data_IF_059028782920
#
_entry.id   IF_059028782920
#
_cell.length_a   1.000
_cell.length_b   1.000
_cell.length_c   1.000
_cell.angle_alpha   90.00
_cell.angle_beta   90.00
_cell.angle_gamma   90.00
#
_symmetry.space_group_name_H-M   'P 1'
#
loop_
_entity.id
_entity.type
_entity.pdbx_description
1 polymer ?
#
# COMPACT_ATOMS: atom_id res chain seq x y z
N UNK A 1 15.68 26.77 -24.79
CA UNK A 1 14.30 25.94 -23.67
C UNK A 1 14.68 27.19 -22.86
N UNK A 2 13.58 27.35 -21.92
CA UNK A 2 13.51 28.83 -21.10
C UNK A 2 13.64 28.50 -19.98
N UNK A 3 14.06 29.37 -19.42
CA UNK A 3 14.27 29.45 -17.78
C UNK A 3 13.27 28.80 -17.02
N UNK A 4 12.07 29.23 -17.41
CA UNK A 4 10.74 28.47 -16.75
C UNK A 4 11.20 26.80 -16.45
N UNK A 5 11.26 25.97 -17.74
CA UNK A 5 11.83 24.22 -17.78
C UNK A 5 12.65 24.44 -16.51
N UNK A 6 13.89 25.05 -16.65
CA UNK A 6 14.83 24.76 -15.23
C UNK A 6 14.46 24.88 -13.65
N UNK A 7 13.20 26.14 -13.47
CA UNK A 7 12.66 26.11 -12.53
C UNK A 7 11.98 24.85 -12.04
N UNK A 8 11.39 24.48 -12.76
CA UNK A 8 10.05 23.75 -12.12
C UNK A 8 10.11 22.15 -12.62
N UNK A 9 10.29 22.27 -14.10
CA UNK A 9 10.92 20.82 -14.26
C UNK A 9 12.41 19.92 -13.31
N UNK A 10 12.79 21.01 -12.66
CA UNK A 10 13.72 20.68 -11.53
C UNK A 10 13.90 20.28 -10.42
N UNK A 11 12.84 20.75 -9.91
CA UNK A 11 12.34 20.45 -8.58
C UNK A 11 11.67 19.78 -7.81
N UNK A 12 12.57 18.59 -7.57
CA UNK A 12 11.64 16.99 -6.52
C UNK A 12 10.30 17.41 -5.54
N UNK A 13 10.12 19.06 -5.26
CA UNK A 13 8.83 19.54 -4.49
C UNK A 13 8.20 18.86 -5.57
N UNK A 14 8.23 19.49 -7.06
CA UNK A 14 6.73 19.54 -7.67
C UNK A 14 6.62 17.33 -8.31
N UNK A 15 7.82 16.91 -8.47
CA UNK A 15 7.43 15.85 -8.45
C UNK A 15 6.93 15.18 -7.73
N UNK A 16 6.99 15.14 -6.25
CA UNK A 16 6.50 14.68 -4.97
C UNK A 16 4.93 15.24 -4.76
N UNK A 17 4.57 16.32 -5.80
CA UNK A 17 3.32 16.68 -5.94
C UNK A 17 2.51 15.62 -6.57
N UNK A 18 2.91 15.52 -8.28
CA UNK A 18 2.81 14.69 -9.28
C UNK A 18 2.07 13.12 -8.32
N UNK A 19 3.37 12.43 -7.72
CA UNK A 19 3.04 11.58 -7.20
C UNK A 19 2.31 11.33 -5.87
N UNK A 20 1.62 12.06 -4.96
CA UNK A 20 0.30 12.22 -4.52
C UNK A 20 -0.60 12.60 -5.29
N UNK A 21 -0.53 13.44 -6.20
CA UNK A 21 -1.79 13.47 -7.04
C UNK A 21 -2.12 12.38 -7.74
N UNK A 22 -1.29 11.56 -7.92
CA UNK A 22 -1.86 9.79 -8.35
C UNK A 22 -1.93 8.86 -7.45
N UNK A 23 -2.05 9.82 -5.91
CA UNK A 23 -2.29 8.65 -4.61
C UNK A 23 -3.31 9.18 -4.61
N UNK A 24 -3.69 10.40 -5.00
CA UNK A 24 -5.58 11.00 -4.44
C UNK A 24 -6.19 10.49 -5.14
N UNK A 25 -5.74 10.30 -6.97
CA UNK A 25 -6.83 9.56 -7.70
C UNK A 25 -7.25 8.41 -7.46
N UNK A 26 -5.99 7.74 -6.92
CA UNK A 26 -6.37 6.37 -6.62
C UNK A 26 -7.25 6.10 -5.64
N UNK A 27 -7.00 6.65 -4.77
CA UNK A 27 -7.88 6.58 -3.75
C UNK A 27 -9.21 6.77 -3.43
N UNK A 28 -9.63 8.01 -5.02
CA UNK A 28 -10.55 8.05 -5.02
C UNK A 28 -11.56 7.49 -5.84
N UNK A 29 -10.62 6.48 -6.61
CA UNK A 29 -11.22 5.44 -7.48
C UNK A 29 -11.69 4.79 -7.14
N UNK A 30 -10.82 3.66 -5.90
CA UNK A 30 -11.02 2.91 -4.64
C UNK A 30 -12.37 2.95 -3.73
N UNK A 31 -12.84 4.58 -3.67
CA UNK A 31 -13.77 4.97 -2.98
C UNK A 31 -14.94 4.96 -3.44
N UNK A 32 -15.18 5.67 -4.77
CA UNK A 32 -15.86 4.94 -5.61
C UNK A 32 -16.49 3.83 -5.65
N UNK A 33 -15.19 2.69 -6.33
CA UNK A 33 -15.64 1.35 -6.53
C UNK A 33 -16.08 1.08 -5.65
N UNK A 34 -15.14 0.89 -4.30
CA UNK A 34 -15.35 0.11 -2.70
C UNK A 34 -16.65 0.40 -2.33
N UNK A 35 -17.16 2.02 -2.00
CA UNK A 35 -18.64 2.07 -1.85
C UNK A 35 -19.22 1.62 -2.70
N UNK A 36 -19.34 1.18 -3.73
CA UNK A 36 -20.67 0.69 -4.43
C UNK A 36 -20.54 -0.36 -4.65
N UNK A 37 -19.48 -1.33 -4.05
CA UNK A 37 -19.39 -2.42 -4.16
C UNK A 37 -20.25 -2.94 -2.61
N UNK A 38 -19.71 -2.17 -1.28
CA UNK A 38 -20.19 -2.08 -0.28
C UNK A 38 -21.73 -1.95 -0.22
N UNK A 39 -22.29 -1.20 -0.97
CA UNK A 39 -23.56 -1.20 -1.38
C UNK A 39 -24.00 -1.80 -2.18
N UNK A 40 -23.56 -2.83 -2.67
CA UNK A 40 -23.88 -3.78 -3.73
C UNK A 40 -24.32 -5.20 -2.68
N UNK A 41 -23.08 -5.40 -2.07
CA UNK A 41 -22.90 -6.25 -1.27
C UNK A 41 -23.90 -6.72 -0.23
N UNK A 42 -24.51 -5.08 0.19
CA UNK A 42 -25.91 -4.89 1.43
C UNK A 42 -26.69 -5.29 0.75
N UNK A 43 -27.36 -5.33 -0.98
CA UNK A 43 -28.56 -5.39 -0.98
C UNK A 43 -28.72 -6.28 -2.05
N UNK A 44 -27.42 -7.38 -2.43
CA UNK A 44 -26.89 -8.63 -3.02
C UNK A 44 -28.13 -9.80 -1.95
N UNK A 45 -29.49 -10.09 -2.92
CA UNK A 45 -29.96 -11.23 -2.49
C UNK A 45 -29.60 -12.93 -2.18
N UNK A 46 -28.53 -12.92 -3.12
CA UNK A 46 -27.98 -14.37 -3.24
C UNK A 46 -26.72 -13.96 -1.83
N UNK A 47 -25.96 -12.71 -1.39
CA UNK A 47 -24.96 -12.76 -0.47
C UNK A 47 -26.36 -13.08 0.77
N UNK A 48 -27.27 -12.15 0.76
CA UNK A 48 -28.62 -12.08 2.11
C UNK A 48 -28.82 -13.64 2.07
N UNK A 49 -29.32 -14.63 1.15
CA UNK A 49 -29.85 -15.95 1.65
C UNK A 49 -28.87 -16.47 2.16
N UNK A 50 -27.32 -16.57 2.20
CA UNK A 50 -26.69 -17.36 2.49
C UNK A 50 -26.05 -17.18 3.83
N UNK A 51 -26.04 -15.26 3.90
CA UNK A 51 -25.39 -14.82 5.42
C UNK A 51 -26.19 -15.49 5.81
N UNK A 52 -28.00 -15.59 6.36
CA UNK A 52 -28.81 -15.28 6.61
C UNK A 52 -29.37 -17.04 7.65
N UNK A 53 -28.32 -18.07 7.05
CA UNK A 53 -28.43 -19.59 7.39
C UNK A 53 -28.02 -18.93 8.28
N UNK A 54 -26.71 -18.10 8.77
CA UNK A 54 -25.73 -18.30 10.10
C UNK A 54 -26.69 -17.80 11.16
N UNK A 55 -25.69 -18.06 11.68
CA UNK A 55 -26.21 -17.10 13.49
C UNK A 55 -26.12 -15.23 13.29
N UNK A 56 -27.01 -14.48 14.21
CA UNK A 56 -27.26 -13.71 14.33
C UNK A 56 -25.81 -12.85 14.20
N UNK A 57 -24.84 -13.29 15.07
CA UNK A 57 -23.48 -12.72 15.28
C UNK A 57 -22.79 -12.91 14.46
N UNK A 58 -22.84 -14.04 13.65
CA UNK A 58 -22.00 -13.83 12.11
C UNK A 58 -22.45 -13.41 11.14
N UNK A 59 -23.51 -12.73 11.22
CA UNK A 59 -24.29 -11.83 10.22
C UNK A 59 -23.62 -10.76 10.59
N UNK A 60 -23.92 -10.35 11.97
CA UNK A 60 -23.27 -8.51 12.26
C UNK A 60 -21.40 -8.74 11.84
N UNK A 61 -21.02 -9.74 12.45
CA UNK A 61 -19.98 -9.98 11.78
C UNK A 61 -19.62 -9.66 10.64
N UNK A 62 -20.10 -10.26 9.48
CA UNK A 62 -19.89 -9.95 7.95
C UNK A 62 -20.16 -8.39 7.51
N UNK A 63 -21.54 -8.52 8.05
CA UNK A 63 -22.00 -6.94 7.32
C UNK A 63 -20.60 -5.81 7.73
N UNK A 64 -20.40 -5.95 9.18
CA UNK A 64 -19.21 -4.81 9.80
C UNK A 64 -18.02 -5.22 9.02
N UNK A 65 -17.38 -6.07 8.87
CA UNK A 65 -16.34 -6.56 8.42
C UNK A 65 -15.96 -6.16 6.69
N UNK A 66 -17.10 -6.60 5.73
CA UNK A 66 -16.97 -6.97 4.54
C UNK A 66 -17.88 -5.24 4.52
N UNK A 67 -18.75 -4.92 4.62
CA UNK A 67 -19.86 -3.49 4.30
C UNK A 67 -19.23 -2.02 5.25
N UNK A 68 -19.28 -2.55 6.79
CA UNK A 68 -19.14 -1.08 7.31
C UNK A 68 -17.46 -0.59 6.93
N UNK A 69 -16.96 -1.26 7.92
CA UNK A 69 -15.56 -0.97 7.77
C UNK A 69 -14.23 -0.96 6.76
N UNK A 70 -14.97 -1.46 5.38
CA UNK A 70 -14.33 -1.57 4.10
C UNK A 70 -14.61 0.51 3.74
N UNK A 71 -15.82 0.16 3.71
CA UNK A 71 -16.57 1.91 3.42
C UNK A 71 -15.51 2.88 4.39
N UNK A 72 -15.94 2.94 6.02
CA UNK A 72 -15.41 3.69 6.81
C UNK A 72 -13.81 3.81 6.37
N UNK A 73 -12.62 2.57 6.10
CA UNK A 73 -11.44 3.18 5.70
C UNK A 73 -11.24 3.65 4.71
N UNK A 74 -12.05 2.74 3.53
CA UNK A 74 -11.67 3.77 1.80
C UNK A 74 -12.04 5.69 2.42
N UNK A 75 -12.99 5.91 3.42
CA UNK A 75 -13.23 7.20 3.15
C UNK A 75 -12.32 8.12 4.04
N UNK A 76 -12.08 7.44 4.92
CA UNK A 76 -10.31 7.79 5.71
C UNK A 76 -9.38 7.83 4.72
N UNK A 77 -9.06 6.87 4.04
CA UNK A 77 -7.79 7.18 2.40
C UNK A 77 -8.12 8.51 1.94
N UNK A 78 -9.32 8.50 1.64
CA UNK A 78 -9.47 10.05 0.59
C UNK A 78 -9.43 11.24 1.75
N UNK A 79 -9.84 11.27 2.73
CA UNK A 79 -9.23 12.70 3.45
C UNK A 79 -7.80 12.18 3.80
N UNK A 80 -7.43 11.66 4.14
CA UNK A 80 -5.50 11.08 4.33
C UNK A 80 -5.13 11.69 3.08
N UNK A 81 -5.33 11.38 1.81
CA UNK A 81 -5.01 11.84 0.48
C UNK A 81 -5.28 13.17 0.10
N UNK A 82 -5.99 14.07 0.13
CA UNK A 82 -6.41 15.10 0.23
C UNK A 82 -5.39 16.08 1.27
N UNK A 83 -5.09 16.05 2.35
CA UNK A 83 -4.78 16.40 3.15
C UNK A 83 -2.95 16.27 2.96
N UNK A 84 -2.86 15.22 2.30
CA UNK A 84 -1.23 15.16 1.95
C UNK A 84 -0.75 15.70 0.52
N UNK A 85 -2.14 15.42 -0.37
CA UNK A 85 -1.96 16.84 -1.63
C UNK A 85 -1.81 18.34 -1.27
N UNK A 86 -2.82 18.68 -0.40
CA UNK A 86 -2.58 19.81 -0.06
C UNK A 86 -1.40 20.13 0.17
N UNK A 87 -0.64 19.11 1.21
CA UNK A 87 0.63 19.53 1.55
C UNK A 87 1.16 19.31 0.89
N UNK A 88 1.69 18.66 -0.09
CA UNK A 88 2.36 18.72 -0.93
C UNK A 88 2.65 19.79 -2.02
N UNK A 89 0.97 20.57 -2.20
CA UNK A 89 0.79 21.83 -3.22
C UNK A 89 1.68 22.87 -2.13
N UNK A 90 1.35 22.57 -1.23
CA UNK A 90 1.96 23.95 -0.62
C UNK A 90 3.64 23.59 -0.43
N UNK A 91 3.98 22.89 -0.27
CA UNK A 91 5.48 22.47 -0.33
C UNK A 91 5.87 22.72 -1.72
N UNK A 92 5.32 23.05 -2.93
CA UNK A 92 5.70 23.16 -4.45
C UNK A 92 5.55 24.41 -4.45
N UNK A 93 4.34 25.20 -3.61
CA UNK A 93 4.39 26.56 -4.43
C UNK A 93 4.51 27.32 -3.40
N UNK A 94 4.60 27.12 -2.01
CA UNK A 94 4.96 27.95 -1.31
C UNK A 94 6.18 27.81 0.03
N UNK A 95 6.85 26.56 -0.51
CA UNK A 95 7.87 26.44 0.51
C UNK A 95 8.21 26.27 1.61
N UNK A 96 9.06 27.24 2.34
CA UNK A 96 8.98 27.24 3.67
C UNK A 96 8.18 28.26 4.37
N UNK A 97 7.69 29.52 3.71
CA UNK A 97 6.48 30.15 3.74
C UNK A 97 5.02 29.84 4.36
N UNK A 98 4.69 28.18 4.18
CA UNK A 98 3.58 27.79 4.67
C UNK A 98 4.28 26.58 5.41
N UNK A 99 5.23 26.09 6.15
CA UNK A 99 5.72 25.09 7.06
C UNK A 99 4.72 25.09 8.05
N UNK A 100 3.82 25.78 8.48
CA UNK A 100 3.24 25.32 9.94
C UNK A 100 1.85 24.77 9.71
N UNK A 101 1.46 25.57 8.16
CA UNK A 101 0.28 24.62 7.40
C UNK A 101 0.69 23.32 6.48
N UNK A 102 1.50 22.81 6.19
CA UNK A 102 2.38 21.83 5.37
C UNK A 102 2.38 21.04 6.84
N UNK A 103 2.93 21.48 7.94
CA UNK A 103 2.80 20.47 9.00
C UNK A 103 2.13 19.95 10.01
N UNK A 104 0.88 20.94 9.90
CA UNK A 104 -0.39 20.39 10.21
C UNK A 104 -1.17 19.73 9.44
N UNK A 105 -1.45 19.68 7.74
CA UNK A 105 -1.62 19.04 7.08
C UNK A 105 -1.56 17.10 6.81
N UNK A 106 0.01 17.37 6.87
CA UNK A 106 0.87 16.14 6.88
C UNK A 106 0.27 15.54 8.60
N UNK A 107 0.62 15.86 9.55
CA UNK A 107 -0.44 15.36 10.57
C UNK A 107 -1.37 14.79 10.51
N UNK A 108 -2.48 15.75 9.87
CA UNK A 108 -3.86 15.14 9.49
C UNK A 108 -3.81 13.94 8.68
N UNK A 109 -3.12 13.90 7.86
CA UNK A 109 -3.20 13.29 6.75
C UNK A 109 -2.67 11.69 7.32
N UNK A 110 -1.66 12.28 8.48
CA UNK A 110 -0.69 10.72 8.79
C UNK A 110 -1.64 9.80 10.04
N UNK A 111 -2.69 10.63 10.76
CA UNK A 111 -4.09 10.74 11.71
C UNK A 111 -4.89 9.56 10.57
N UNK A 112 -5.43 10.04 9.95
CA UNK A 112 -6.11 9.36 8.94
C UNK A 112 -5.64 8.43 8.04
N UNK A 113 -4.58 8.18 7.64
CA UNK A 113 -3.74 7.04 7.03
C UNK A 113 -3.79 5.84 8.05
N UNK A 114 -3.67 6.25 9.43
CA UNK A 114 -3.55 5.07 10.67
C UNK A 114 -5.16 5.02 10.97
N UNK A 115 -6.17 5.80 11.11
CA UNK A 115 -7.69 5.06 11.05
C UNK A 115 -7.63 4.49 9.82
N UNK A 116 -7.50 4.34 8.54
CA UNK A 116 -7.60 3.42 7.80
C UNK A 116 -7.35 2.05 8.02
N UNK A 117 -5.84 1.80 8.61
CA UNK A 117 -5.47 0.85 9.30
C UNK A 117 -5.89 0.19 10.19
N UNK A 118 -6.62 0.82 11.34
CA UNK A 118 -7.47 0.60 12.27
C UNK A 118 -8.75 0.61 12.26
N UNK A 119 -9.19 0.76 11.02
CA UNK A 119 -10.38 0.15 10.74
C UNK A 119 -10.45 -0.82 10.29
N UNK A 120 -9.95 -1.87 9.58
CA UNK A 120 -10.17 -2.69 9.51
C UNK A 120 -9.49 -4.11 10.22
N UNK A 121 -9.58 -3.50 11.23
CA UNK A 121 -9.57 -4.41 12.41
C UNK A 121 -10.50 -5.59 12.64
N UNK A 122 -11.69 -5.36 12.12
CA UNK A 122 -13.11 -6.28 12.19
C UNK A 122 -13.00 -7.36 11.05
N UNK A 123 -12.24 -7.03 10.10
CA UNK A 123 -12.40 -7.78 8.91
C UNK A 123 -10.78 -8.32 9.57
N UNK A 124 -9.81 -8.41 10.39
CA UNK A 124 -9.02 -9.31 10.69
C UNK A 124 -9.69 -10.33 11.65
N UNK A 125 -10.92 -9.23 12.43
CA UNK A 125 -11.74 -10.62 13.15
C UNK A 125 -12.13 -11.54 12.52
N UNK A 126 -12.55 -11.08 11.60
CA UNK A 126 -13.95 -12.00 10.90
C UNK A 126 -12.78 -13.08 10.36
N UNK A 127 -11.27 -12.48 9.58
CA UNK A 127 -10.80 -13.81 8.98
C UNK A 127 -10.14 -14.55 9.83
N UNK A 128 -10.08 -14.32 11.27
CA UNK A 128 -9.77 -15.30 12.08
C UNK A 128 -10.54 -16.33 12.34
N UNK A 129 -12.09 -15.83 12.75
CA UNK A 129 -13.03 -16.37 13.09
C UNK A 129 -13.59 -17.13 12.13
N UNK A 130 -13.79 -16.84 10.34
CA UNK A 130 -13.48 -17.78 9.79
C UNK A 130 -13.46 -19.70 9.28
N UNK A 131 -11.89 -19.23 10.01
CA UNK A 131 -11.32 -20.40 10.34
C UNK A 131 -11.70 -21.02 10.94
N UNK A 132 -12.55 -20.81 12.06
CA UNK A 132 -12.91 -21.59 13.21
C UNK A 132 -14.63 -22.25 12.52
N UNK A 133 -14.79 -21.83 11.98
CA UNK A 133 -16.23 -22.65 11.42
C UNK A 133 -16.32 -22.50 9.98
N UNK A 134 -17.78 -23.63 9.87
CA UNK A 134 -18.42 -23.99 8.86
C UNK A 134 -19.37 -23.10 7.88
N UNK A 135 -19.04 -21.88 8.35
CA UNK A 135 -20.48 -21.08 7.84
C UNK A 135 -19.88 -20.37 7.03
N UNK A 136 -20.55 -19.55 6.13
CA UNK A 136 -20.06 -18.66 4.69
C UNK A 136 -19.97 -17.28 5.37
N UNK A 137 -18.60 -17.15 4.94
CA UNK A 137 -18.24 -15.52 5.45
C UNK A 137 -17.87 -14.67 3.87
N UNK A 138 -17.95 -15.42 3.21
CA UNK A 138 -16.96 -14.58 2.22
C UNK A 138 -18.18 -14.35 0.73
N UNK A 139 -18.27 -13.82 -0.05
CA UNK A 139 -19.03 -13.91 -1.29
C UNK A 139 -18.63 -14.73 -2.06
N UNK A 140 -18.04 -15.50 -2.00
CA UNK A 140 -17.83 -16.48 -2.69
C UNK A 140 -17.60 -18.28 -2.43
N UNK A 141 -18.92 -18.49 -2.09
CA UNK A 141 -19.26 -20.31 -1.78
C UNK A 141 -18.26 -20.19 -0.72
N UNK A 142 -18.04 -21.71 -0.23
CA UNK A 142 -16.65 -21.62 0.98
C UNK A 142 -15.58 -21.52 0.83
N UNK A 143 -14.52 -20.38 0.09
CA UNK A 143 -13.52 -20.57 0.64
C UNK A 143 -12.37 -20.58 0.98
N UNK A 144 -11.95 -21.97 0.89
CA UNK A 144 -11.07 -22.34 2.10
C UNK A 144 -10.50 -21.55 2.87
N UNK A 145 -10.29 -21.78 4.13
CA UNK A 145 -10.52 -20.84 5.48
C UNK A 145 -9.02 -20.70 5.31
N UNK A 146 -7.75 -20.83 5.01
CA UNK A 146 -6.37 -20.79 4.70
C UNK A 146 -6.06 -19.99 3.73
N UNK A 147 -7.27 -19.21 2.77
CA UNK A 147 -6.59 -18.70 1.75
C UNK A 147 -7.29 -16.79 2.60
N UNK A 148 -8.23 -17.33 3.12
CA UNK A 148 -8.53 -16.08 4.35
C UNK A 148 -7.22 -15.74 5.58
N UNK A 149 -7.09 -16.80 5.98
CA UNK A 149 -5.68 -16.52 6.94
C UNK A 149 -4.74 -15.90 6.37
N UNK A 150 -4.06 -16.41 5.10
CA UNK A 150 -2.68 -16.06 4.71
C UNK A 150 -3.06 -14.89 3.52
N UNK A 151 -4.44 -14.64 3.33
CA UNK A 151 -4.93 -13.37 2.24
C UNK A 151 -5.29 -11.96 3.09
N UNK A 152 -5.55 -12.44 4.06
CA UNK A 152 -6.25 -11.28 4.70
C UNK A 152 -6.24 -11.12 6.56
N UNK A 153 -5.95 -12.51 7.26
CA UNK A 153 -5.90 -12.57 8.61
C UNK A 153 -4.39 -12.06 9.39
N UNK A 154 -3.60 -12.81 8.74
CA UNK A 154 -2.51 -12.98 9.14
C UNK A 154 -1.73 -11.59 8.53
N UNK A 155 -1.26 -11.25 7.37
CA UNK A 155 -0.78 -9.97 7.23
C UNK A 155 -1.35 -8.77 7.20
N UNK A 156 -2.57 -8.49 7.52
CA UNK A 156 -3.57 -7.42 7.87
C UNK A 156 -3.34 -7.04 9.40
N UNK A 157 -3.19 -8.14 9.98
CA UNK A 157 -2.62 -7.67 11.61
C UNK A 157 -1.72 -7.80 11.74
N UNK A 158 -0.51 -8.14 10.94
CA UNK A 158 1.35 -7.47 11.35
C UNK A 158 0.62 -6.42 10.50
N UNK A 159 0.25 -5.65 9.51
CA UNK A 159 0.13 -4.53 9.11
C UNK A 159 -0.52 -3.46 9.96
N UNK A 160 -1.46 -3.97 10.59
CA UNK A 160 -2.08 -3.14 12.07
C UNK A 160 -0.88 -3.20 13.34
N UNK A 161 -0.38 -3.94 13.01
CA UNK A 161 0.42 -3.72 14.58
C UNK A 161 1.61 -2.91 14.22
N UNK A 162 1.99 -3.03 13.08
CA UNK A 162 3.37 -2.22 12.78
C UNK A 162 3.08 -0.61 12.13
N UNK A 163 1.87 -1.07 10.98
CA UNK A 163 1.70 0.96 10.55
C UNK A 163 1.10 1.65 11.26
N UNK A 164 0.23 1.47 11.98
CA UNK A 164 -0.64 2.62 12.76
C UNK A 164 0.22 3.42 13.77
N UNK A 165 1.05 2.30 15.16
CA UNK A 165 2.00 2.78 15.54
C UNK A 165 3.11 3.93 15.31
N UNK A 166 3.55 3.80 13.74
CA UNK A 166 4.64 4.34 12.84
C UNK A 166 4.26 5.46 12.60
N UNK A 167 2.98 5.52 11.85
CA UNK A 167 2.94 7.06 11.47
C UNK A 167 2.53 7.78 12.94
N UNK A 168 1.61 7.04 13.84
CA UNK A 168 1.25 8.06 15.30
C UNK A 168 2.39 8.30 15.69
N UNK A 169 3.54 7.66 15.70
CA UNK A 169 4.97 7.94 16.30
C UNK A 169 5.22 9.00 15.56
N UNK A 170 5.68 8.95 13.88
CA UNK A 170 5.83 10.07 12.82
C UNK A 170 5.16 11.61 13.00
N UNK A 171 3.33 11.46 13.58
CA UNK A 171 2.67 12.40 13.94
C UNK A 171 3.16 13.09 14.82
N UNK A 172 3.28 12.67 16.03
CA UNK A 172 3.88 13.38 17.26
C UNK A 172 4.89 13.81 17.05
N UNK A 173 5.60 13.26 16.46
CA UNK A 173 7.18 14.17 16.31
C UNK A 173 6.94 15.23 15.69
N UNK A 174 6.34 15.14 14.31
CA UNK A 174 6.26 16.55 13.16
C UNK A 174 4.98 17.37 14.34
N UNK A 175 3.80 16.99 15.06
CA UNK A 175 3.51 17.81 16.04
C UNK A 175 3.88 18.70 17.16
N UNK A 176 4.83 17.87 17.76
CA UNK A 176 5.50 18.31 18.55
C UNK A 176 6.79 19.52 18.50
N UNK A 177 6.98 19.11 16.96
CA UNK A 177 7.96 20.36 16.27
C UNK A 177 9.82 19.46 16.61
N UNK A 178 9.51 18.78 16.65
CA UNK A 178 10.98 17.60 16.97
C UNK A 178 12.08 17.83 16.17
N UNK A 179 13.18 18.18 16.53
CA UNK A 179 14.18 17.96 15.61
C UNK A 179 14.27 17.33 14.17
N UNK A 180 14.74 18.33 13.09
CA UNK A 180 14.53 17.41 11.49
C UNK A 180 15.21 16.12 11.58
N UNK A 181 16.06 15.42 12.17
CA UNK A 181 16.52 14.30 12.29
C UNK A 181 15.85 13.65 12.72
N UNK A 182 14.86 14.02 13.92
CA UNK A 182 14.08 12.52 14.55
C UNK A 182 13.03 12.75 13.30
N UNK A 183 12.45 13.52 13.28
CA UNK A 183 11.16 13.29 11.79
C UNK A 183 11.52 12.73 10.89
N UNK A 184 12.87 12.77 10.34
CA UNK A 184 13.26 12.03 9.08
C UNK A 184 14.05 10.74 10.00
N UNK A 185 14.44 10.86 10.57
CA UNK A 185 14.25 9.54 11.77
C UNK A 185 12.68 8.28 11.19
N UNK A 186 12.07 8.90 12.08
CA UNK A 186 10.38 7.90 12.18
C UNK A 186 10.11 8.34 10.76
N UNK A 187 10.26 8.71 9.97
CA UNK A 187 9.68 9.17 8.19
C UNK A 187 10.23 7.82 7.44
N UNK A 188 11.60 7.37 7.79
CA UNK A 188 12.34 6.44 7.61
C UNK A 188 12.00 5.28 7.95
N UNK A 189 12.02 5.33 9.03
CA UNK A 189 11.14 3.95 10.15
C UNK A 189 9.66 3.66 9.52
N UNK A 190 8.74 4.54 9.34
CA UNK A 190 7.68 4.55 8.62
C UNK A 190 7.22 3.91 7.41
N UNK A 191 8.19 4.48 6.68
CA UNK A 191 9.03 4.00 4.84
C UNK A 191 9.44 2.64 4.97
N UNK A 192 10.31 2.30 5.57
CA UNK A 192 10.92 0.91 5.77
C UNK A 192 9.19 -0.58 6.42
N UNK A 193 8.78 0.26 7.16
CA UNK A 193 7.78 -0.73 8.02
C UNK A 193 7.03 -0.80 6.66
N UNK A 194 6.15 0.14 5.57
CA UNK A 194 5.49 0.03 4.65
C UNK A 194 6.16 -0.95 3.45
N UNK A 195 7.26 -0.93 3.44
CA UNK A 195 8.20 -1.25 2.11
C UNK A 195 7.90 -3.09 3.34
N UNK A 196 8.51 -3.75 4.24
CA UNK A 196 8.93 -5.00 4.83
C UNK A 196 7.21 -5.09 4.97
N UNK A 197 6.02 -4.58 5.48
CA UNK A 197 4.86 -5.10 6.04
C UNK A 197 4.17 -5.03 5.19
N UNK A 198 3.47 -3.89 4.69
CA UNK A 198 2.08 -3.40 3.73
C UNK A 198 2.66 -3.89 2.13
N UNK A 199 4.03 -4.30 1.78
CA UNK A 199 4.28 -4.97 0.26
C UNK A 199 4.90 -5.95 0.40
N UNK A 200 6.33 -6.58 1.20
CA UNK A 200 6.66 -7.65 0.76
C UNK A 200 6.16 -8.64 1.98
N UNK A 201 5.82 -8.79 2.85
CA UNK A 201 5.13 -9.40 3.92
C UNK A 201 3.50 -9.66 3.32
N UNK A 202 2.69 -9.03 2.81
CA UNK A 202 1.26 -9.08 2.69
C UNK A 202 1.90 -10.05 1.57
N UNK A 203 2.47 -9.52 0.16
CA UNK A 203 2.86 -10.07 -1.22
C UNK A 203 2.97 -11.57 -0.73
N UNK A 204 4.00 -11.52 -0.31
CA UNK A 204 4.66 -13.12 -0.07
C UNK A 204 3.36 -13.91 1.00
N UNK A 205 2.36 -13.12 1.88
CA UNK A 205 1.27 -14.64 2.51
C UNK A 205 0.30 -14.62 1.44
N UNK A 206 -0.17 -13.46 0.65
CA UNK A 206 -0.99 -13.89 -0.77
C UNK A 206 -0.34 -14.80 -1.90
N UNK A 207 1.19 -14.81 -2.03
CA UNK A 207 1.59 -16.27 -2.74
C UNK A 207 1.52 -17.22 -1.96
N UNK A 208 1.52 -17.42 -0.44
CA UNK A 208 1.00 -18.72 0.36
C UNK A 208 -0.16 -19.22 0.01
N UNK A 209 -1.12 -18.07 0.40
CA UNK A 209 -2.62 -18.18 0.06
C UNK A 209 -2.68 -18.89 -1.69
N UNK A 210 -2.10 -18.41 -2.77
CA UNK A 210 -2.10 -19.26 -4.24
C UNK A 210 -1.80 -20.27 -3.78
N UNK A 211 -0.90 -21.33 -3.10
CA UNK A 211 -0.41 -22.44 -2.82
C UNK A 211 -1.56 -23.22 -2.20
N UNK A 212 -2.87 -22.66 -1.86
CA UNK A 212 -3.66 -23.29 -1.38
C UNK A 212 -4.58 -23.55 -2.18
N UNK A 213 -5.41 -25.62 -2.16
CA UNK A 213 -5.97 -25.50 -3.52
C UNK A 213 -7.52 -25.11 -3.46
N UNK A 214 -7.99 -24.71 -4.46
CA UNK A 214 -8.93 -23.88 -4.81
C UNK A 214 -9.68 -24.06 -5.57
N UNK A 215 -11.04 -24.64 -5.57
CA UNK A 215 -12.17 -25.19 -7.07
C UNK A 215 -11.96 -24.22 -7.93
N UNK A 216 -12.15 -22.74 -7.59
CA UNK A 216 -12.37 -21.85 -8.39
C UNK A 216 -11.20 -21.39 -9.19
N UNK A 217 -9.86 -21.60 -9.16
CA UNK A 217 -8.71 -21.35 -9.70
C UNK A 217 -8.26 -22.60 -10.47
N UNK A 218 -9.20 -23.67 -10.95
CA UNK A 218 -9.39 -24.26 -11.89
C UNK A 218 -8.04 -24.98 -12.08
N UNK A 219 -7.66 -25.74 -10.71
CA UNK A 219 -6.47 -26.53 -11.11
C UNK A 219 -4.90 -25.21 -11.12
N UNK A 220 -5.43 -24.06 -11.08
CA UNK A 220 -4.14 -22.77 -10.92
C UNK A 220 -3.67 -22.39 -9.92
N UNK A 221 -3.55 -23.76 -9.15
CA UNK A 221 -3.04 -23.37 -8.06
C UNK A 221 -1.13 -23.83 -7.46
N UNK A 222 -0.43 -24.11 -6.54
CA UNK A 222 0.12 -24.38 -5.57
C UNK A 222 1.38 -24.86 -6.57
N UNK A 223 2.17 -25.44 -7.01
CA UNK A 223 3.50 -25.78 -7.64
C UNK A 223 3.39 -26.19 -8.82
N UNK A 224 1.94 -26.58 -9.65
CA UNK A 224 1.87 -26.44 -10.44
C UNK A 224 1.43 -25.42 -11.26
N UNK A 225 0.68 -24.16 -10.54
CA UNK A 225 0.97 -22.75 -11.02
C UNK A 225 2.43 -22.40 -11.56
N UNK A 226 2.81 -22.56 -9.96
CA UNK A 226 4.44 -21.83 -10.05
C UNK A 226 5.60 -22.48 -10.97
N UNK A 227 5.30 -23.11 -11.51
CA UNK A 227 6.07 -24.08 -12.39
C UNK A 227 5.89 -23.16 -14.10
N UNK A 228 5.19 -22.50 -14.20
CA UNK A 228 4.95 -22.06 -15.28
C UNK A 228 6.46 -20.73 -15.50
N UNK A 229 7.45 -20.35 -16.42
CA UNK A 229 8.60 -19.56 -15.96
C UNK A 229 7.60 -18.19 -15.80
N UNK A 230 6.75 -17.39 -16.33
CA UNK A 230 6.58 -16.32 -15.82
C UNK A 230 5.56 -15.93 -14.41
N UNK A 231 4.64 -16.86 -13.55
CA UNK A 231 4.65 -17.24 -12.46
C UNK A 231 5.75 -17.50 -11.30
N UNK A 232 6.59 -18.57 -11.81
CA UNK A 232 8.22 -18.33 -10.90
C UNK A 232 8.78 -17.04 -10.94
N UNK A 233 8.80 -16.23 -12.18
CA UNK A 233 9.92 -15.07 -12.30
C UNK A 233 8.88 -14.36 -11.02
N UNK A 234 7.29 -14.06 -11.17
CA UNK A 234 7.06 -12.88 -10.48
C UNK A 234 7.04 -13.27 -8.88
N UNK A 235 7.12 -15.09 -8.83
CA UNK A 235 7.19 -15.31 -7.34
C UNK A 235 8.45 -14.76 -6.80
N UNK A 236 9.63 -14.76 -7.60
CA UNK A 236 10.81 -14.50 -7.00
C UNK A 236 11.29 -13.23 -6.82
N UNK A 237 10.55 -12.64 -7.89
CA UNK A 237 10.62 -10.88 -8.14
C UNK A 237 9.64 -10.84 -6.62
N UNK A 238 8.77 -11.15 -6.13
CA UNK A 238 7.77 -10.58 -5.41
C UNK A 238 8.39 -10.88 -4.28
N UNK A 239 8.94 -12.39 -3.64
CA UNK A 239 9.54 -12.78 -2.41
C UNK A 239 10.89 -12.67 -2.42
N UNK A 240 11.70 -12.63 -2.95
CA UNK A 240 13.32 -12.29 -2.85
C UNK A 240 13.51 -10.92 -4.09
N UNK A 241 13.10 -10.53 -4.65
CA UNK A 241 13.10 -8.81 -5.16
C UNK A 241 12.48 -7.92 -4.50
N UNK A 242 11.35 -7.80 -3.45
CA UNK A 242 10.78 -7.20 -2.94
C UNK A 242 11.51 -7.36 -1.47
N UNK A 243 12.31 -8.32 -1.05
CA UNK A 243 12.88 -8.56 0.25
C UNK A 243 14.38 -7.32 -0.37
N UNK A 244 15.19 -7.74 -1.25
CA UNK A 244 16.33 -7.38 -1.74
C UNK A 244 15.78 -6.17 -1.71
N UNK A 245 14.74 -4.99 -1.94
CA UNK A 245 14.64 -3.66 -2.04
C UNK A 245 14.28 -3.22 -0.84
N UNK A 246 13.97 -4.12 0.11
CA UNK A 246 13.48 -3.72 1.23
C UNK A 246 14.74 -3.36 2.12
N UNK A 247 15.57 -4.88 2.30
CA UNK A 247 16.72 -4.18 2.45
C UNK A 247 18.13 -3.05 2.12
N UNK A 248 17.91 -3.19 0.59
CA UNK A 248 18.85 -2.17 0.31
C UNK A 248 17.82 -0.90 0.93
N UNK A 249 16.94 -0.51 1.02
CA UNK A 249 16.57 0.84 1.53
C UNK A 249 16.82 0.87 2.93
N UNK A 250 16.90 -0.13 3.81
CA UNK A 250 17.22 -0.31 5.31
C UNK A 250 18.33 0.45 5.33
N UNK A 251 19.48 -0.15 4.40
CA UNK A 251 21.05 -0.05 4.72
C UNK A 251 20.85 1.83 3.94
N UNK A 252 20.41 2.16 2.71
CA UNK A 252 20.43 3.33 2.61
C UNK A 252 19.72 4.18 3.76
N UNK A 253 18.57 3.88 4.20
CA UNK A 253 18.73 4.83 5.60
C UNK A 253 18.98 4.46 6.73
N UNK A 254 19.74 3.83 7.13
CA UNK A 254 20.33 3.32 8.06
C UNK A 254 21.15 4.94 9.10
N UNK A 255 22.01 5.64 8.37
CA UNK A 255 22.62 7.26 8.52
C UNK A 255 20.94 7.85 9.03
N UNK A 256 19.94 8.08 8.52
CA UNK A 256 18.77 8.69 9.38
C UNK A 256 17.95 7.96 9.99
N UNK A 257 18.55 6.46 10.71
CA UNK A 257 17.69 6.12 11.68
C UNK A 257 18.48 6.11 12.48
N UNK A 258 19.81 6.55 12.26
CA UNK A 258 20.91 6.73 13.61
C UNK A 258 20.85 8.58 13.53
N UNK A 259 20.03 9.10 13.13
CA UNK A 259 19.80 10.50 13.00
C UNK A 259 20.65 11.49 12.48
N UNK A 260 21.60 10.67 11.54
CA UNK A 260 22.76 11.19 10.81
C UNK A 260 22.36 10.89 9.39
N UNK A 261 21.00 12.13 8.76
CA UNK A 261 20.21 12.50 7.63
C UNK A 261 21.20 13.03 6.42
N UNK A 262 22.35 13.50 6.92
CA UNK A 262 23.19 14.07 5.88
C UNK A 262 24.12 13.01 5.52
N UNK A 263 24.17 12.20 5.84
CA UNK A 263 24.82 10.65 5.15
C UNK A 263 24.04 9.72 4.15
N UNK A 264 22.89 10.53 4.16
CA UNK A 264 21.82 9.52 3.34
C UNK A 264 22.16 9.86 1.59
N UNK A 265 22.51 8.65 0.96
CA UNK A 265 23.00 8.87 -0.39
C UNK A 265 21.50 8.78 -1.11
N UNK A 266 21.14 9.94 -1.20
CA UNK A 266 20.10 10.15 -2.41
C UNK A 266 19.67 9.27 -3.73
N UNK A 267 21.20 9.05 -4.02
CA UNK A 267 21.49 7.86 -5.64
C UNK A 267 20.64 7.38 -5.05
N UNK A 268 21.12 6.15 -4.33
CA UNK A 268 20.98 5.20 -3.54
C UNK A 268 19.30 5.13 -3.37
N UNK A 269 19.12 5.68 -2.82
CA UNK A 269 17.63 6.12 -1.71
C UNK A 269 16.83 6.12 -3.47
N UNK A 270 16.96 7.24 -4.54
CA UNK A 270 16.32 7.25 -5.88
C UNK A 270 16.59 6.01 -6.75
N UNK A 271 17.52 5.06 -6.39
CA UNK A 271 17.62 3.26 -6.83
C UNK A 271 16.40 2.62 -6.11
N UNK A 272 16.24 2.86 -5.04
CA UNK A 272 15.87 1.94 -4.14
C UNK A 272 14.29 2.61 -4.61
N UNK A 273 13.80 3.46 -4.81
CA UNK A 273 11.89 4.48 -4.82
C UNK A 273 11.74 3.84 -6.40
N UNK A 274 12.95 3.71 -7.41
CA UNK A 274 12.49 3.39 -9.11
C UNK A 274 12.49 1.87 -8.67
N UNK A 275 13.64 0.93 -7.85
CA UNK A 275 13.27 -0.33 -7.91
C UNK A 275 12.14 -0.65 -7.47
N UNK A 276 11.38 -0.36 -6.57
CA UNK A 276 10.26 -0.31 -5.49
C UNK A 276 9.18 -0.36 -6.99
N UNK A 277 8.99 0.79 -7.83
CA UNK A 277 7.75 0.96 -8.46
C UNK A 277 8.35 0.18 -9.99
N UNK A 278 9.11 0.00 -10.23
CA UNK A 278 9.47 -1.12 -11.32
C UNK A 278 8.88 -2.42 -10.97
N UNK A 279 8.91 -2.79 -9.59
CA UNK A 279 7.83 -4.05 -9.35
C UNK A 279 6.35 -3.70 -9.69
N UNK A 280 5.92 -2.93 -9.09
CA UNK A 280 4.08 -2.47 -9.53
C UNK A 280 4.39 -2.21 -11.15
N UNK A 281 5.53 -1.90 -11.64
CA UNK A 281 4.80 -1.88 -13.73
C UNK A 281 5.38 -3.11 -14.00
N UNK A 282 6.05 -4.11 -13.63
CA UNK A 282 6.38 -5.55 -13.99
C UNK A 282 5.12 -6.18 -12.99
N UNK A 283 4.67 -6.56 -12.80
CA UNK A 283 3.09 -7.10 -12.02
C UNK A 283 1.89 -6.59 -12.75
N UNK A 284 2.12 -5.44 -13.16
CA UNK A 284 0.62 -4.91 -14.19
C UNK A 284 1.10 -5.42 -15.50
N UNK A 285 2.42 -5.68 -15.82
CA UNK A 285 2.62 -6.10 -17.49
C UNK A 285 2.43 -7.61 -17.17
N UNK A 286 2.57 -8.21 -16.42
CA UNK A 286 2.58 -9.14 -16.43
C UNK A 286 1.13 -9.87 -16.19
N UNK A 287 -0.02 -9.14 -15.72
CA UNK A 287 -1.33 -9.48 -15.53
C UNK A 287 -1.79 -8.88 -16.93
N UNK A 288 -1.18 -7.93 -18.04
CA UNK A 288 -2.05 -7.46 -18.95
C UNK A 288 -1.63 -8.16 -19.91
N UNK A 289 0.01 -8.78 -20.13
CA UNK A 289 0.66 -9.65 -21.01
C UNK A 289 -0.06 -11.45 -21.48
N UNK A 290 -0.21 -11.54 -19.94
CA UNK A 290 -0.30 -13.03 -20.12
C UNK A 290 -2.28 -13.20 -20.04
N UNK A 291 -2.96 -12.11 -20.12
CA UNK A 291 -4.20 -12.18 -20.55
C UNK A 291 -5.05 -11.99 -19.15
N UNK A 292 -4.11 -12.38 -17.94
CA UNK A 292 -5.28 -11.28 -16.68
C UNK A 292 -5.41 -12.64 -16.12
N UNK A 293 -6.97 -11.98 -15.22
CA UNK A 293 -7.48 -13.16 -14.55
C UNK A 293 -8.33 -14.18 -15.09
N UNK A 294 -9.25 -13.98 -16.10
CA UNK A 294 -9.69 -15.00 -16.84
C UNK A 294 -8.86 -16.12 -17.84
N UNK A 295 -7.53 -15.81 -17.82
CA UNK A 295 -6.81 -16.78 -18.37
C UNK A 295 -6.45 -17.46 -17.53
N UNK A 296 -6.18 -16.77 -16.34
CA UNK A 296 -5.26 -17.58 -14.92
C UNK A 296 -5.80 -17.31 -13.99
N UNK A 297 -6.97 -18.00 -13.49
CA UNK A 297 -7.44 -17.67 -12.28
C UNK A 297 -6.90 -18.45 -11.52
N UNK A 298 -6.65 -17.56 -10.47
CA UNK A 298 -5.87 -17.57 -9.21
C UNK A 298 -6.01 -16.86 -8.25
N UNK A 299 -5.15 -16.84 -6.97
CA UNK A 299 -5.25 -15.77 -5.69
C UNK A 299 -4.49 -14.90 -6.21
N UNK A 300 -3.37 -14.80 -6.74
CA UNK A 300 -1.96 -14.39 -7.48
C UNK A 300 -2.84 -13.01 -8.17
N UNK A 301 -3.48 -13.72 -8.95
CA UNK A 301 -3.83 -12.74 -10.53
C UNK A 301 -4.96 -12.21 -9.82
N UNK A 302 -5.86 -12.60 -8.69
CA UNK A 302 -7.09 -11.53 -8.11
C UNK A 302 -6.17 -10.67 -8.14
N UNK A 303 -4.96 -10.70 -7.09
CA UNK A 303 -4.67 -9.46 -6.10
C UNK A 303 -3.60 -8.45 -7.04
N UNK A 304 -2.77 -9.01 -8.02
CA UNK A 304 -2.34 -8.45 -8.84
C UNK A 304 -2.55 -7.42 -9.85
N UNK A 305 -4.23 -7.96 -9.89
CA UNK A 305 -5.39 -7.31 -11.12
C UNK A 305 -5.16 -5.92 -10.17
N UNK A 306 -5.53 -4.67 -11.49
CA UNK A 306 -5.57 -3.37 -11.81
C UNK A 306 -7.38 -2.91 -10.78
N UNK A 307 -7.95 -3.71 -10.94
CA UNK A 307 -8.93 -4.04 -10.54
C UNK A 307 -9.01 -3.66 -9.28
N UNK A 308 -8.38 -4.48 -8.21
CA UNK A 308 -8.50 -4.94 -7.01
C UNK A 308 -7.02 -4.47 -5.59
N UNK A 309 -5.84 -4.42 -7.07
CA UNK A 309 -4.58 -3.46 -6.34
C UNK A 309 -4.89 -2.02 -5.61
N UNK A 310 -5.30 -2.39 -4.56
CA UNK A 310 -5.50 -0.71 -3.92
C UNK A 310 -3.98 -0.05 -3.94
N UNK A 311 -2.55 -0.53 -4.02
CA UNK A 311 -1.57 -0.19 -4.28
C UNK A 311 -0.58 0.39 -5.76
N UNK A 312 -1.61 -0.08 -6.68
CA UNK A 312 -0.73 0.58 -8.03
C UNK A 312 -0.54 1.94 -7.99
N UNK A 313 -1.08 2.57 -7.02
CA UNK A 313 -0.34 4.03 -6.80
C UNK A 313 0.91 4.22 -6.86
N UNK A 314 1.56 3.30 -6.28
CA UNK A 314 3.05 2.84 -5.61
C UNK A 314 4.05 3.03 -7.37
N UNK A 315 3.38 2.59 -8.61
CA UNK A 315 3.82 2.83 -9.58
C UNK A 315 4.30 4.40 -9.92
N UNK A 316 3.75 5.75 -9.47
CA UNK A 316 3.86 7.21 -9.78
C UNK A 316 5.19 7.01 -9.23
N UNK A 317 5.55 6.22 -7.76
CA UNK A 317 6.93 6.86 -7.12
C UNK A 317 8.10 6.78 -8.24
N UNK A 318 8.03 6.40 -9.33
CA UNK A 318 9.25 6.23 -10.15
C UNK A 318 9.30 7.77 -10.84
N UNK A 319 8.16 8.52 -10.26
CA UNK A 319 8.64 9.89 -10.54
C UNK A 319 9.09 11.09 -10.00
N UNK A 320 9.24 10.14 -8.94
CA UNK A 320 10.50 10.67 -7.71
C UNK A 320 11.75 10.39 -7.63
N UNK A 321 11.62 8.94 -7.88
CA UNK A 321 13.19 7.67 -7.45
C UNK A 321 13.61 8.23 -8.69
N UNK A 322 13.14 8.65 -9.77
CA UNK A 322 14.51 9.09 -11.63
C UNK A 322 15.21 9.93 -10.68
N UNK A 323 14.54 11.33 -10.45
CA UNK A 323 15.09 12.81 -10.38
C UNK A 323 15.84 12.43 -9.39
N UNK A 324 15.65 11.92 -8.56
CA UNK A 324 16.42 11.73 -7.13
C UNK A 324 17.45 11.11 -7.85
N UNK A 325 17.75 10.02 -8.17
CA UNK A 325 18.55 9.46 -8.63
C UNK A 325 19.66 10.26 -9.31
N UNK A 326 19.19 10.59 -10.58
CA UNK A 326 19.87 11.79 -11.18
C UNK A 326 20.94 13.08 -10.22
N UNK A 327 19.51 13.45 -9.35
CA UNK A 327 20.59 14.78 -8.85
C UNK A 327 21.21 14.31 -7.82
N UNK A 328 21.24 13.14 -7.51
CA UNK A 328 22.45 12.15 -6.52
C UNK A 328 23.57 12.52 -7.28
N UNK A 329 23.81 11.88 -8.25
CA UNK A 329 24.76 11.54 -9.13
C UNK A 329 25.46 13.43 -9.73
N UNK A 330 24.69 13.83 -9.76
CA UNK A 330 25.14 15.43 -10.15
C UNK A 330 26.05 16.02 -9.23
N UNK A 331 26.16 15.71 -8.30
CA UNK A 331 26.80 16.13 -6.87
C UNK A 331 26.65 17.44 -6.55
N UNK A 332 25.24 17.42 -6.83
CA UNK A 332 25.11 19.53 -6.46
C UNK A 332 24.28 19.43 -5.31
N UNK A 333 25.63 18.47 -3.78
CA UNK A 333 25.27 19.64 -2.41
C UNK A 333 25.75 20.93 -2.31
N UNK A 334 24.71 21.43 -2.90
CA UNK A 334 24.22 22.64 -2.39
C UNK A 334 23.80 22.35 -0.89
N UNK A 335 24.83 22.28 0.43
CA UNK A 335 24.79 22.31 1.36
C UNK A 335 22.97 22.94 1.90
N UNK A 336 22.52 22.21 1.95
CA UNK A 336 20.75 22.34 2.44
C UNK A 336 20.86 22.64 3.70
N UNK A 337 20.83 24.06 4.43
CA UNK A 337 20.55 23.77 5.17
C UNK A 337 19.15 24.28 5.62
#
# INVERSE_FOLDING_TARGET
MGKWQERYVGSIRFWILVAVAVYLGYALYFAVYGLQFSVQLSHDQYVWSMISQNSLWWQVMYYTSEGVTGSIAIVLRVFAASFAFYAAFLYWRKKDTAMPQIRKNTCRALLLEAGFFLAIIPSVIAAFAYNSTSEYLFYFGHTPGEIVLFGTAIPVLAINLVIPPLLLKLRSKIKAEAPGNEIIKWASLTGLGYIFVTFWFNYTMLWAANMVPYPRAGDNFGLAFLNAPVNMASFAITVFGLLGIGLFAAFTLAPAIKKEPTQVNLTYLGIAIVAFSAYFIYNTLVYTLTGGYEAHPSVWYEVISPMHNANLWALALIVVGAPLTVWGLTGKHSTVK
#
